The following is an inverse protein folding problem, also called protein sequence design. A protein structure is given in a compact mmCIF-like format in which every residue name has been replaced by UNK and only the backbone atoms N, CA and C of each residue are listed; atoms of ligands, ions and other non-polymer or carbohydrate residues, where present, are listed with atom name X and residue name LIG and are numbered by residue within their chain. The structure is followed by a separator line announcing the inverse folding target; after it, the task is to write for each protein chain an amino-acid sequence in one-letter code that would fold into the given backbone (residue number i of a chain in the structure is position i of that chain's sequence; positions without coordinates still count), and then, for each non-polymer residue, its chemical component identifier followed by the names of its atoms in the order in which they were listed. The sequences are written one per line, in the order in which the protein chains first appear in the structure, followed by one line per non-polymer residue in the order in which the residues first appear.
data_IF_960245127491
#
_entry.id   IF_960245127491
#
_cell.length_a   1.000
_cell.length_b   1.000
_cell.length_c   1.000
_cell.angle_alpha   90.00
_cell.angle_beta   90.00
_cell.angle_gamma   90.00
#
_symmetry.space_group_name_H-M   'P 1'
#
loop_
_entity.id
_entity.type
_entity.pdbx_description
1 polymer ?
#
# COMPACT_ATOMS: atom_id res chain seq x y z
N UNK A 1 -23.05 -9.34 1.18
CA UNK A 1 -21.42 -10.11 0.89
C UNK A 1 -20.57 -9.17 0.98
N UNK A 2 -19.72 -9.02 1.91
CA UNK A 2 -18.19 -8.36 2.52
C UNK A 2 -17.41 -9.12 1.86
N UNK A 3 -16.83 -8.38 1.03
CA UNK A 3 -15.32 -8.74 0.30
C UNK A 3 -14.27 -8.39 1.23
N UNK A 4 -13.38 -9.02 1.75
CA UNK A 4 -12.44 -8.98 2.25
C UNK A 4 -11.01 -8.91 1.79
N UNK A 5 -10.62 -7.84 1.11
CA UNK A 5 -9.76 -7.32 0.32
C UNK A 5 -7.63 -8.21 1.00
N UNK A 6 -7.16 -9.38 0.44
CA UNK A 6 -6.10 -9.92 0.59
C UNK A 6 -5.36 -8.98 -0.15
N UNK A 7 -4.87 -8.11 0.55
CA UNK A 7 -3.67 -6.87 -0.15
C UNK A 7 -2.25 -7.32 -0.86
N UNK A 8 -2.17 -8.54 -0.05
CA UNK A 8 -0.84 -9.29 -0.57
C UNK A 8 -1.06 -10.18 -1.84
N UNK A 9 -2.60 -10.76 -2.32
CA UNK A 9 -2.61 -11.29 -3.36
C UNK A 9 -2.85 -9.92 -4.53
N UNK A 10 -2.86 -9.05 -4.42
CA UNK A 10 -3.22 -7.73 -5.56
C UNK A 10 -2.43 -6.78 -5.94
N UNK A 11 -1.11 -7.23 -5.90
CA UNK A 11 -0.12 -6.02 -6.03
C UNK A 11 0.39 -5.24 -6.94
N UNK A 12 -0.62 -5.71 -8.29
CA UNK A 12 -0.77 -4.62 -9.58
C UNK A 12 -1.94 -3.98 -9.39
N UNK A 13 -1.60 -2.68 -10.28
CA UNK A 13 -2.20 -1.33 -9.90
C UNK A 13 -3.57 -1.83 -10.51
N UNK A 14 -4.03 -2.57 -11.76
CA UNK A 14 -5.18 -3.09 -12.47
C UNK A 14 -6.04 -3.54 -11.74
N UNK A 15 -5.54 -4.73 -11.02
CA UNK A 15 -6.54 -5.54 -10.24
C UNK A 15 -7.01 -5.08 -8.62
N UNK A 16 -5.96 -4.10 -8.36
CA UNK A 16 -6.47 -3.12 -7.12
C UNK A 16 -7.56 -2.30 -7.48
N UNK A 17 -7.53 -1.36 -9.13
CA UNK A 17 -8.96 -1.21 -9.58
C UNK A 17 -9.81 -1.73 -9.57
N UNK A 18 -10.14 -2.96 -9.88
CA UNK A 18 -11.67 -3.84 -9.69
C UNK A 18 -11.74 -4.44 -8.39
N UNK A 19 -11.02 -4.58 -7.41
CA UNK A 19 -11.49 -4.89 -6.29
C UNK A 19 -11.78 -3.72 -5.52
N UNK A 20 -11.68 -2.26 -5.59
CA UNK A 20 -11.44 -1.57 -4.92
C UNK A 20 -13.31 -0.84 -4.31
N UNK A 21 -13.92 -1.34 -5.27
CA UNK A 21 -15.42 -0.90 -5.55
C UNK A 21 -16.19 -1.28 -4.26
N UNK A 22 -15.71 -2.64 -4.08
CA UNK A 22 -16.44 -3.28 -3.04
C UNK A 22 -15.19 -4.21 -1.74
N UNK A 23 -14.59 -3.65 -1.94
CA UNK A 23 -13.75 -3.62 -0.55
C UNK A 23 -13.61 -2.99 0.48
N UNK A 24 -13.53 -3.82 1.35
CA UNK A 24 -13.71 -3.32 3.12
C UNK A 24 -12.20 -3.38 3.54
N UNK A 25 -11.57 -2.64 4.14
CA UNK A 25 -10.32 -2.76 4.39
C UNK A 25 -10.35 -3.23 5.69
N UNK A 26 -9.42 -4.29 6.61
CA UNK A 26 -9.72 -4.62 7.84
C UNK A 26 -8.74 -3.87 8.81
N UNK A 27 -8.08 -2.95 8.22
CA UNK A 27 -7.46 -2.58 9.39
C UNK A 27 -7.78 -0.62 9.77
N UNK A 28 -8.19 -0.62 11.17
CA UNK A 28 -7.92 0.83 11.19
C UNK A 28 -6.96 1.49 10.89
N UNK A 29 -5.77 1.52 11.18
CA UNK A 29 -4.77 1.59 10.36
C UNK A 29 -3.84 1.14 9.54
N UNK A 30 -3.13 1.89 8.81
CA UNK A 30 -2.09 1.09 8.18
C UNK A 30 -0.98 1.75 8.05
N UNK A 31 0.21 1.26 7.83
CA UNK A 31 1.58 1.80 7.83
C UNK A 31 2.15 1.25 6.54
N UNK A 32 2.71 1.88 5.85
CA UNK A 32 2.94 1.84 4.55
C UNK A 32 4.61 1.59 4.25
N UNK A 33 5.29 1.08 4.17
CA UNK A 33 6.47 1.26 3.83
C UNK A 33 7.41 1.29 2.67
N UNK A 34 7.71 2.04 2.29
CA UNK A 34 8.22 1.98 0.85
C UNK A 34 9.57 1.14 0.40
N UNK A 35 9.35 0.16 -0.07
CA UNK A 35 10.60 -0.64 -0.64
C UNK A 35 11.88 0.28 -1.43
N UNK A 36 13.06 0.05 -1.49
CA UNK A 36 14.16 0.60 -1.48
C UNK A 36 14.36 -0.26 -3.36
N UNK A 37 13.45 -1.04 -3.82
CA UNK A 37 13.23 -1.42 -4.94
C UNK A 37 12.28 -2.02 -5.08
N UNK A 38 12.35 -1.96 -6.47
CA UNK A 38 10.78 -3.07 -6.90
C UNK A 38 11.11 -4.62 -6.63
N UNK A 39 9.53 -5.20 -6.07
CA UNK A 39 10.28 -6.96 -6.00
C UNK A 39 10.11 -7.26 -7.46
N UNK A 40 9.41 -6.91 -8.02
CA UNK A 40 8.70 -7.80 -9.66
C UNK A 40 10.14 -7.03 -10.19
N UNK A 41 10.60 -5.84 -10.68
CA UNK A 41 11.66 -5.70 -11.92
C UNK A 41 13.36 -5.08 -11.35
N UNK A 42 12.88 -5.84 -9.69
CA UNK A 42 14.38 -4.87 -9.05
C UNK A 42 14.75 -3.33 -9.48
N UNK A 43 13.99 -2.75 -10.06
CA UNK A 43 14.85 -1.39 -9.99
C UNK A 43 14.57 -0.27 -9.02
N UNK A 44 15.17 0.49 -8.72
CA UNK A 44 15.08 1.01 -7.45
C UNK A 44 14.04 1.44 -7.63
N UNK A 45 13.47 2.05 -6.67
CA UNK A 45 12.64 2.94 -6.21
C UNK A 45 13.07 4.86 -5.88
N UNK A 46 12.29 5.96 -6.23
CA UNK A 46 12.74 7.21 -5.84
C UNK A 46 12.93 7.62 -4.82
N UNK A 47 14.08 8.35 -4.35
CA UNK A 47 14.27 7.75 -2.48
C UNK A 47 13.99 9.37 -2.27
N UNK A 48 13.45 9.94 -3.07
CA UNK A 48 12.85 11.88 -2.46
C UNK A 48 11.77 11.48 -1.71
N UNK A 49 10.80 10.68 -1.12
CA UNK A 49 9.67 10.41 -0.92
C UNK A 49 9.62 9.90 0.84
N UNK A 50 8.87 9.92 1.65
CA UNK A 50 8.94 9.57 2.70
C UNK A 50 8.44 7.65 2.76
N UNK A 51 9.69 7.15 3.31
CA UNK A 51 9.61 5.86 3.73
C UNK A 51 8.80 5.38 4.50
N UNK A 52 7.82 6.25 5.04
CA UNK A 52 6.76 5.37 5.89
C UNK A 52 5.34 6.32 5.98
N UNK A 53 4.59 5.90 5.77
CA UNK A 53 3.17 6.51 5.23
C UNK A 53 1.99 5.84 6.94
N UNK A 54 1.50 6.10 7.88
CA UNK A 54 0.46 6.11 8.28
C UNK A 54 -1.02 6.40 7.54
N UNK A 55 -1.70 5.80 7.36
CA UNK A 55 -2.96 5.69 7.14
C UNK A 55 -4.34 5.99 8.07
N UNK A 56 -4.79 6.22 8.62
CA UNK A 56 -5.74 5.93 9.11
C UNK A 56 -6.74 5.85 8.39
N UNK A 57 -7.35 4.87 7.98
CA UNK A 57 -8.28 3.92 7.38
C UNK A 57 -9.81 4.11 8.18
N UNK A 58 -10.64 5.36 8.83
CA UNK A 58 -11.97 5.89 8.63
C UNK A 58 -12.61 5.84 7.86
N UNK A 59 -12.12 6.01 6.33
CA UNK A 59 -13.42 6.65 5.62
C UNK A 59 -12.93 5.79 4.14
N UNK A 60 -13.57 5.41 3.24
CA UNK A 60 -13.55 5.00 1.51
C UNK A 60 -12.35 5.80 1.21
N UNK A 61 -12.42 6.93 1.66
CA UNK A 61 -11.73 7.74 0.54
C UNK A 61 -9.86 7.75 0.88
N UNK A 62 -9.66 7.29 2.08
CA UNK A 62 -8.08 7.65 2.26
C UNK A 62 -7.60 6.01 1.24
N UNK A 63 -8.37 4.93 0.81
CA UNK A 63 -7.94 3.76 0.06
C UNK A 63 -7.75 4.23 -1.66
N UNK A 64 -8.64 5.66 -1.97
CA UNK A 64 -8.73 5.98 -3.12
C UNK A 64 -7.68 7.22 -3.55
N UNK A 65 -7.06 7.07 -2.15
CA UNK A 65 -5.38 8.25 -2.27
C UNK A 65 -4.11 7.06 -2.88
N UNK A 66 -4.22 5.92 -1.95
CA UNK A 66 -3.31 4.98 -2.66
C UNK A 66 -3.25 4.76 -3.58
N UNK A 67 -4.63 4.28 -4.76
CA UNK A 67 -4.42 4.32 -5.68
C UNK A 67 -3.59 5.44 -7.02
N UNK A 68 -4.27 6.62 -6.34
CA UNK A 68 -3.80 7.94 -6.99
C UNK A 68 -2.42 7.98 -6.70
N UNK A 69 -2.15 7.75 -5.57
CA UNK A 69 -0.65 7.98 -5.25
C UNK A 69 0.70 7.28 -6.01
N UNK A 70 0.66 7.98 -7.25
CA UNK A 70 1.89 7.41 -8.17
C UNK A 70 3.05 6.73 -8.05
N UNK A 71 3.52 7.17 -6.39
CA UNK A 71 4.75 7.13 -5.55
C UNK A 71 4.60 5.39 -5.04
N UNK A 72 3.08 4.95 -4.92
CA UNK A 72 2.90 3.48 -4.55
C UNK A 72 2.96 2.33 -5.33
N UNK A 73 3.72 2.89 -6.61
CA UNK A 73 2.93 1.69 -8.33
C UNK A 73 4.89 2.15 -8.48
N UNK A 74 5.43 0.74 -8.78
CA UNK A 74 6.40 0.81 -10.00
C UNK A 74 6.17 1.17 -11.05
N UNK A 75 7.23 2.29 -11.59
CA UNK A 75 7.03 3.16 -12.95
C UNK A 75 6.91 2.07 -14.05
N UNK A 76 7.89 1.17 -13.99
CA UNK A 76 7.68 0.17 -14.91
C UNK A 76 7.17 -1.04 -14.96
N UNK A 77 6.26 -1.55 -13.87
CA UNK A 77 5.46 -2.96 -14.32
C UNK A 77 4.52 -2.62 -13.55
N UNK A 78 3.70 -1.00 -12.92
CA UNK A 78 2.93 -0.76 -12.36
C UNK A 78 2.73 -1.62 -10.71
N UNK A 79 3.41 -2.72 -10.80
CA UNK A 79 3.58 -3.24 -9.22
C UNK A 79 3.46 -2.51 -7.75
N UNK A 80 2.94 -2.76 -6.87
CA UNK A 80 2.31 -2.29 -5.56
C UNK A 80 4.81 -2.29 -5.03
N UNK A 81 5.27 -1.55 -4.59
CA UNK A 81 6.68 -0.86 -4.44
C UNK A 81 6.57 -0.62 -2.72
N UNK A 82 5.87 -1.11 -1.96
CA UNK A 82 5.40 -0.73 -0.55
C UNK A 82 5.25 -2.12 0.13
N UNK A 83 5.77 -2.62 1.33
CA UNK A 83 5.33 -3.41 2.32
C UNK A 83 4.04 -2.59 3.04
N UNK A 84 2.96 -3.24 3.76
CA UNK A 84 2.02 -2.61 4.27
C UNK A 84 1.64 -3.67 6.09
N UNK A 85 1.34 -2.98 7.13
CA UNK A 85 1.83 -3.52 8.31
C UNK A 85 0.74 -2.95 9.15
N UNK A 86 0.08 -3.48 10.25
CA UNK A 86 -0.71 -2.94 11.34
C UNK A 86 -0.12 -2.04 12.06
N UNK A 87 -0.05 -1.29 12.86
CA UNK A 87 0.48 -0.17 13.59
C UNK A 87 1.06 -1.17 14.51
N UNK A 88 0.92 -2.26 15.37
CA UNK A 88 1.53 -3.52 16.07
C UNK A 88 3.16 -4.40 15.47
N UNK A 89 2.94 -3.81 14.03
CA UNK A 89 3.68 -4.70 13.56
C UNK A 89 4.94 -4.29 12.62
N UNK A 90 4.47 -2.90 13.20
CA UNK A 90 5.24 -1.65 12.24
C UNK A 90 6.86 -1.53 13.07
N UNK A 91 7.66 -2.29 12.76
CA UNK A 91 8.75 -2.13 12.97
C UNK A 91 9.18 -0.27 13.45
N UNK A 92 9.17 0.27 12.24
CA UNK A 92 9.32 1.77 12.40
C UNK A 92 8.73 2.06 13.82
N UNK A 93 7.54 2.34 13.63
CA UNK A 93 6.49 2.58 14.78
C UNK A 93 6.93 2.35 16.55
N UNK A 94 7.31 0.54 16.33
CA UNK A 94 7.89 -0.07 17.66
C UNK A 94 9.22 0.41 18.08
N UNK A 95 9.57 1.29 17.44
CA UNK A 95 11.21 1.80 17.48
C UNK A 95 11.02 3.26 18.26
N UNK A 96 9.73 3.38 18.65
CA UNK A 96 9.62 5.39 19.58
C UNK A 96 8.75 4.80 19.94
#
# INVERSE_FOLDING_TARGET
MVVYLDVDKYLNKGDYCLCLREAIWPWKETHFIKLSACFICKKRTNSKMPRHLCLRTDKKSTFKMILHAKHFWCRNCMFAIYEHYTNDECNICADF
#
